data_IF_677032705074
#
_entry.id   IF_677032705074
#
_cell.length_a   1.000
_cell.length_b   1.000
_cell.length_c   1.000
_cell.angle_alpha   90.00
_cell.angle_beta   90.00
_cell.angle_gamma   90.00
#
_symmetry.space_group_name_H-M   'P 1'
#
loop_
_entity.id
_entity.type
_entity.pdbx_description
1 polymer ?
#
# COMPACT_ATOMS: atom_id res chain seq x y z
N UNK A 1 4.28 -3.43 7.90
CA UNK A 1 4.05 -1.86 8.16
C UNK A 1 3.96 -1.61 9.86
N UNK A 2 3.13 -2.63 10.44
CA UNK A 2 3.16 -2.83 12.14
C UNK A 2 4.45 -2.27 12.58
N UNK A 3 5.78 -3.19 12.22
CA UNK A 3 6.98 -3.42 13.27
C UNK A 3 7.62 -2.45 12.19
N UNK A 4 7.57 -1.48 11.53
CA UNK A 4 8.08 -0.24 11.31
C UNK A 4 7.69 1.14 11.92
N UNK A 5 6.01 1.00 12.70
CA UNK A 5 5.19 1.43 13.51
C UNK A 5 5.62 1.81 15.16
N UNK A 6 5.84 0.26 15.19
CA UNK A 6 6.56 0.02 16.64
C UNK A 6 7.57 0.58 16.62
N UNK A 7 8.85 0.82 15.82
CA UNK A 7 10.31 1.82 15.97
C UNK A 7 11.01 0.20 15.35
N UNK A 8 10.84 -0.76 15.38
CA UNK A 8 11.67 -1.64 14.78
C UNK A 8 11.90 -1.99 13.26
N UNK A 9 12.75 -0.35 12.72
CA UNK A 9 12.87 -0.38 11.37
C UNK A 9 13.38 -1.66 10.57
N UNK A 10 14.64 -2.12 11.20
CA UNK A 10 15.32 -2.78 10.71
C UNK A 10 14.63 -4.30 10.13
N UNK A 11 13.56 -4.49 11.67
CA UNK A 11 12.87 -5.96 10.79
C UNK A 11 11.82 -6.08 9.91
N UNK A 12 11.41 -4.34 10.23
CA UNK A 12 10.75 -3.22 8.78
C UNK A 12 11.20 -3.97 8.02
N UNK A 13 12.37 -3.34 8.15
CA UNK A 13 12.85 -3.76 6.43
C UNK A 13 13.07 -4.87 5.93
N UNK A 14 13.67 -5.75 6.79
CA UNK A 14 13.37 -7.42 6.39
C UNK A 14 12.42 -8.18 6.05
N UNK A 15 10.96 -7.67 6.40
CA UNK A 15 9.64 -8.15 5.63
C UNK A 15 9.51 -7.64 4.61
N UNK A 16 10.01 -6.27 4.53
CA UNK A 16 9.50 -5.46 3.40
C UNK A 16 10.63 -6.11 1.68
N UNK A 17 12.27 -6.63 2.32
CA UNK A 17 12.60 -7.28 1.76
C UNK A 17 12.02 -8.66 1.01
N UNK A 18 11.96 -9.27 1.93
CA UNK A 18 10.98 -10.86 1.58
C UNK A 18 9.94 -10.32 0.73
N UNK A 19 9.03 -9.20 0.87
CA UNK A 19 8.13 -8.92 0.08
C UNK A 19 8.51 -8.54 -1.15
N UNK A 20 9.93 -8.16 -1.39
CA UNK A 20 10.02 -7.70 -2.69
C UNK A 20 10.93 -8.61 -3.69
N UNK A 21 11.25 -9.79 -3.27
CA UNK A 21 12.31 -10.94 -3.76
C UNK A 21 11.86 -10.80 -5.27
N UNK A 22 11.04 -11.48 -5.63
CA UNK A 22 10.28 -12.12 -6.71
C UNK A 22 9.62 -10.63 -7.68
N UNK A 23 9.42 -10.23 -6.85
CA UNK A 23 7.94 -8.85 -7.67
C UNK A 23 8.17 -7.82 -7.50
N UNK A 24 8.37 -6.70 -8.59
CA UNK A 24 8.16 -5.42 -8.30
C UNK A 24 7.61 -4.48 -7.42
N UNK A 25 6.27 -5.08 -7.37
CA UNK A 25 5.42 -4.76 -6.68
C UNK A 25 5.85 -4.17 -5.01
N UNK A 26 6.65 -5.18 -4.53
CA UNK A 26 7.30 -5.45 -3.26
C UNK A 26 8.50 -4.05 -3.00
N UNK A 27 8.49 -3.44 -4.21
CA UNK A 27 9.36 -2.26 -3.69
C UNK A 27 8.75 -1.08 -3.17
N UNK A 28 7.27 -0.91 -3.78
CA UNK A 28 6.14 0.20 -3.49
C UNK A 28 6.10 0.03 -2.03
N UNK A 29 6.16 -0.86 -1.12
CA UNK A 29 6.57 -0.74 0.38
C UNK A 29 7.40 -0.10 0.70
N UNK A 30 8.97 0.55 0.41
CA UNK A 30 9.75 1.37 0.47
C UNK A 30 9.05 2.98 0.75
N UNK A 31 7.74 3.35 -0.08
CA UNK A 31 7.19 4.23 0.29
C UNK A 31 6.74 4.53 2.05
N UNK A 32 6.33 3.34 2.79
CA UNK A 32 6.00 3.45 3.81
C UNK A 32 7.27 3.98 4.80
N UNK A 33 8.29 3.41 4.48
CA UNK A 33 9.62 3.27 5.53
C UNK A 33 9.94 5.19 5.23
N UNK A 34 9.59 5.69 3.97
CA UNK A 34 9.99 6.74 3.38
C UNK A 34 9.22 7.97 4.42
N UNK A 35 7.77 7.44 4.34
CA UNK A 35 7.16 8.22 4.98
C UNK A 35 7.04 8.23 6.50
N UNK A 36 6.91 7.15 6.72
CA UNK A 36 6.80 7.46 8.72
C UNK A 36 8.32 7.92 9.25
N UNK A 37 9.58 7.60 8.68
CA UNK A 37 10.48 8.50 8.58
C UNK A 37 10.24 9.86 8.28
N UNK A 38 10.06 10.53 7.33
CA UNK A 38 10.17 11.75 7.24
C UNK A 38 8.83 12.07 7.80
N UNK A 39 7.93 11.54 8.63
CA UNK A 39 6.66 11.97 9.72
C UNK A 39 7.72 12.05 11.23
N UNK A 40 8.46 11.47 11.66
CA UNK A 40 9.32 11.10 12.75
C UNK A 40 10.30 12.20 12.51
N UNK A 41 10.78 12.79 11.40
CA UNK A 41 11.61 14.04 11.11
C UNK A 41 11.03 15.30 11.84
N UNK A 42 10.03 15.29 10.74
CA UNK A 42 8.66 16.41 11.06
C UNK A 42 8.34 16.30 12.48
N UNK A 43 8.09 15.92 13.00
CA UNK A 43 7.37 15.63 14.95
C UNK A 43 8.35 15.93 15.73
N UNK A 44 10.07 15.47 15.27
CA UNK A 44 10.78 15.74 16.00
C UNK A 44 11.40 17.33 16.19
N UNK A 45 11.41 18.10 14.94
CA UNK A 45 11.64 18.88 14.45
C UNK A 45 10.88 20.27 14.67
N UNK A 46 9.34 19.69 15.15
CA UNK A 46 8.79 20.74 15.73
C UNK A 46 8.37 20.83 17.23
N UNK A 47 8.90 19.62 18.06
CA UNK A 47 9.06 19.64 19.05
C UNK A 47 10.19 20.63 19.92
N UNK A 48 11.19 20.14 18.89
CA UNK A 48 12.31 21.28 19.25
C UNK A 48 12.35 22.63 18.99
N UNK A 49 11.08 23.13 18.05
CA UNK A 49 11.18 24.34 17.68
C UNK A 49 9.96 25.40 18.99
N UNK A 50 9.16 24.03 19.12
CA UNK A 50 8.61 24.40 20.57
C UNK A 50 9.09 24.75 22.04
N UNK A 51 10.10 23.65 22.26
CA UNK A 51 10.93 23.71 23.42
C UNK A 51 12.48 25.03 22.86
N UNK A 52 11.75 26.48 23.73
CA UNK A 52 13.00 27.34 23.76
C UNK A 52 14.37 27.04 24.58
N UNK A 53 14.98 25.88 23.87
CA UNK A 53 16.02 25.63 24.16
C UNK A 53 17.07 26.45 23.67
N UNK A 54 17.93 26.74 24.64
CA UNK A 54 19.32 27.90 24.54
C UNK A 54 20.70 26.82 23.75
N UNK A 55 20.30 26.40 22.80
CA UNK A 55 21.53 25.71 22.15
C UNK A 55 21.55 25.72 20.91
N UNK A 56 22.87 25.42 20.35
CA UNK A 56 22.79 25.43 18.69
C UNK A 56 21.96 24.50 17.90
N UNK A 57 20.60 25.18 17.73
CA UNK A 57 19.63 24.12 17.16
C UNK A 57 19.77 23.75 16.08
N UNK A 58 20.35 24.46 14.75
CA UNK A 58 21.32 24.12 13.67
C UNK A 58 21.86 22.30 13.70
N UNK A 59 22.66 22.28 14.97
CA UNK A 59 23.39 21.11 14.88
C UNK A 59 22.43 19.75 14.86
N UNK A 60 21.33 20.23 16.20
CA UNK A 60 20.25 18.91 16.24
C UNK A 60 19.47 18.65 14.83
N UNK A 61 19.29 19.87 13.83
CA UNK A 61 18.41 19.71 12.84
C UNK A 61 19.16 18.60 11.90
N UNK A 62 20.81 19.45 11.87
CA UNK A 62 21.38 18.71 10.53
C UNK A 62 21.44 17.01 11.53
N UNK A 63 21.77 16.38 12.74
CA UNK A 63 21.78 15.22 13.35
C UNK A 63 20.69 14.29 12.52
N UNK A 64 19.21 15.06 12.78
CA UNK A 64 17.86 14.47 12.96
C UNK A 64 18.05 14.32 11.49
N UNK A 65 18.28 15.00 10.55
CA UNK A 65 18.32 15.03 8.95
C UNK A 65 18.87 13.73 8.65
N UNK A 66 20.49 14.09 8.79
CA UNK A 66 21.51 13.05 8.79
C UNK A 66 20.85 11.30 8.69
N UNK A 67 20.22 11.26 10.04
CA UNK A 67 20.14 9.95 10.28
C UNK A 67 18.92 9.46 10.29
N UNK A 68 17.39 10.60 9.67
CA UNK A 68 16.84 10.15 8.68
C UNK A 68 16.93 10.02 7.34
N UNK A 69 18.15 10.66 6.71
CA UNK A 69 18.49 10.48 5.47
C UNK A 69 19.33 9.03 5.58
N UNK A 70 19.86 8.65 6.60
CA UNK A 70 20.91 7.29 6.65
C UNK A 70 19.54 6.06 6.68
N UNK A 71 18.79 6.25 7.43
CA UNK A 71 17.62 5.39 7.54
C UNK A 71 17.14 4.82 6.32
N UNK A 72 16.74 5.97 5.66
CA UNK A 72 15.79 5.93 4.68
C UNK A 72 16.35 5.42 2.99
N UNK A 73 17.95 5.61 3.15
CA UNK A 73 18.77 5.27 2.10
C UNK A 73 19.07 3.66 2.22
N UNK A 74 20.11 3.08 3.79
CA UNK A 74 20.02 2.41 3.88
C UNK A 74 19.13 1.07 4.07
N UNK A 75 17.80 1.70 4.36
CA UNK A 75 16.34 1.04 4.55
C UNK A 75 15.92 0.62 3.14
N UNK A 76 16.16 1.68 1.93
CA UNK A 76 15.40 1.60 0.67
C UNK A 76 16.08 0.42 -0.08
N UNK A 77 17.59 0.73 0.20
CA UNK A 77 18.42 -0.25 -0.60
C UNK A 77 18.47 -1.66 -0.25
N UNK A 78 18.10 -1.71 1.35
CA UNK A 78 17.73 -3.41 1.54
C UNK A 78 16.39 -4.09 1.00
N UNK A 79 15.27 -3.09 1.12
CA UNK A 79 14.50 -3.60 0.30
C UNK A 79 14.37 -3.67 -0.72
N UNK A 80 15.15 -2.80 -1.62
CA UNK A 80 15.03 -3.21 -3.28
C UNK A 80 16.38 -4.17 -3.76
N UNK A 81 17.11 -4.32 -2.70
CA UNK A 81 18.48 -5.13 -3.50
C UNK A 81 17.77 -6.81 -3.79
N UNK A 82 16.91 -7.46 -3.06
CA UNK A 82 16.73 -8.42 -3.79
C UNK A 82 16.05 -8.72 -4.93
N UNK A 83 15.15 -7.47 -5.37
CA UNK A 83 14.41 -7.59 -6.17
C UNK A 83 15.67 -7.23 -7.56
N UNK A 84 16.78 -6.38 -7.45
CA UNK A 84 17.98 -5.93 -7.91
C UNK A 84 18.80 -7.26 -8.21
N UNK A 85 18.51 -7.87 -7.58
CA UNK A 85 19.39 -9.34 -7.27
C UNK A 85 19.06 -10.23 -8.69
N UNK A 86 17.61 -10.39 -8.05
CA UNK A 86 16.42 -10.97 -8.93
C UNK A 86 16.78 -10.70 -10.64
N UNK A 87 16.94 -9.32 -10.99
CA UNK A 87 16.81 -8.39 -12.30
C UNK A 87 18.44 -9.04 -12.63
N UNK A 88 19.56 -9.37 -11.92
CA UNK A 88 21.01 -9.22 -12.09
C UNK A 88 20.99 -10.57 -12.77
N UNK A 89 20.83 -11.36 -12.03
CA UNK A 89 20.47 -12.99 -12.17
C UNK A 89 19.98 -13.47 -13.17
N UNK A 90 18.76 -12.88 -14.16
CA UNK A 90 17.97 -12.58 -15.29
C UNK A 90 18.87 -12.70 -16.28
N UNK A 91 19.64 -11.16 -15.77
CA UNK A 91 20.79 -10.55 -17.08
C UNK A 91 22.05 -11.36 -17.43
N UNK A 92 22.51 -11.87 -16.19
CA UNK A 92 23.95 -13.14 -16.52
C UNK A 92 22.97 -14.42 -17.17
N UNK A 93 21.73 -14.67 -16.75
CA UNK A 93 20.85 -16.19 -17.49
C UNK A 93 20.90 -16.02 -18.99
N UNK A 94 20.27 -14.72 -19.28
CA UNK A 94 19.42 -14.59 -20.65
C UNK A 94 20.53 -13.70 -21.56
N UNK A 95 21.54 -12.63 -21.23
CA UNK A 95 22.36 -12.14 -21.78
C UNK A 95 23.91 -12.43 -21.67
N UNK A 96 23.99 -13.64 -20.75
CA UNK A 96 25.33 -13.81 -21.06
C UNK A 96 25.12 -15.52 -20.99
N UNK A 97 24.40 -16.02 -21.72
CA UNK A 97 23.99 -17.28 -21.66
C UNK A 97 25.42 -18.61 -21.71
N UNK A 98 25.57 -19.13 -21.07
CA UNK A 98 26.79 -20.19 -20.86
C UNK A 98 25.94 -21.61 -21.50
N UNK A 99 24.90 -22.03 -21.46
CA UNK A 99 23.85 -23.28 -22.02
C UNK A 99 23.58 -23.16 -23.19
N UNK A 100 23.49 -24.71 -23.68
CA UNK A 100 23.09 -24.97 -24.52
C UNK A 100 21.23 -25.53 -24.41
N UNK A 101 20.79 -25.11 -25.04
CA UNK A 101 18.89 -24.82 -24.80
C UNK A 101 19.04 -26.68 -24.97
N UNK A 102 19.49 -27.18 -25.94
CA UNK A 102 18.87 -28.61 -26.56
C UNK A 102 19.39 -29.67 -25.56
N UNK A 103 20.68 -29.34 -24.60
CA UNK A 103 21.18 -30.17 -23.46
C UNK A 103 20.91 -29.77 -22.17
N UNK A 104 21.04 -28.61 -21.86
CA UNK A 104 21.22 -28.34 -20.10
C UNK A 104 19.55 -28.25 -19.72
N UNK A 105 18.59 -27.73 -20.99
CA UNK A 105 17.37 -27.67 -20.13
C UNK A 105 16.72 -29.04 -20.40
N UNK A 106 15.61 -28.73 -19.02
CA UNK A 106 14.85 -29.96 -18.89
C UNK A 106 13.83 -30.09 -20.55
N UNK A 107 13.28 -31.08 -20.86
CA UNK A 107 13.16 -31.25 -21.99
C UNK A 107 11.22 -30.40 -21.85
N UNK A 108 10.50 -31.14 -20.51
CA UNK A 108 9.62 -30.31 -19.76
C UNK A 108 9.30 -28.68 -20.69
N UNK A 109 10.19 -28.07 -19.86
CA UNK A 109 10.44 -26.53 -19.89
C UNK A 109 10.67 -26.01 -21.33
N UNK A 110 11.65 -26.95 -22.16
CA UNK A 110 11.69 -26.76 -23.76
C UNK A 110 10.03 -26.60 -24.03
N UNK A 111 9.58 -27.77 -24.06
CA UNK A 111 8.17 -27.86 -24.68
C UNK A 111 7.39 -26.69 -24.29
N UNK A 112 7.30 -26.37 -22.63
CA UNK A 112 6.49 -25.45 -22.63
C UNK A 112 7.02 -23.91 -23.44
N UNK A 113 8.28 -23.96 -23.65
CA UNK A 113 8.72 -23.01 -23.87
C UNK A 113 8.20 -22.40 -25.13
N UNK A 114 8.35 -23.84 -26.14
CA UNK A 114 7.43 -23.45 -27.69
C UNK A 114 6.51 -23.64 -27.71
N UNK A 115 5.25 -24.06 -26.91
CA UNK A 115 4.17 -24.47 -26.80
C UNK A 115 3.70 -22.60 -26.45
N UNK A 116 4.61 -22.10 -25.76
CA UNK A 116 4.16 -20.14 -24.88
C UNK A 116 4.70 -19.37 -25.85
N UNK A 117 5.64 -19.68 -26.69
CA UNK A 117 6.67 -18.80 -27.63
C UNK A 117 7.84 -18.27 -26.23
N UNK A 118 8.20 -18.91 -25.52
CA UNK A 118 8.97 -18.49 -24.26
C UNK A 118 10.23 -18.24 -24.89
N UNK A 119 11.23 -17.40 -24.61
CA UNK A 119 13.01 -17.41 -25.29
C UNK A 119 13.50 -18.14 -23.75
N UNK A 120 14.24 -18.90 -24.32
CA UNK A 120 14.71 -20.18 -23.06
C UNK A 120 16.29 -19.98 -23.48
N UNK A 121 17.71 -19.49 -22.40
CA UNK A 121 19.12 -18.95 -23.03
C UNK A 121 19.24 -20.33 -23.49
N UNK A 122 20.06 -19.66 -24.61
CA UNK A 122 21.02 -20.63 -25.65
C UNK A 122 22.15 -19.43 -25.87
N UNK A 123 23.39 -20.55 -26.08
CA UNK A 123 24.33 -19.63 -26.71
C UNK A 123 24.84 -19.82 -28.48
N UNK A 124 23.82 -20.20 -28.68
CA UNK A 124 23.43 -20.42 -30.14
C UNK A 124 22.67 -19.49 -31.16
N UNK A 125 21.56 -18.79 -30.14
CA UNK A 125 20.60 -17.58 -30.05
C UNK A 125 21.13 -17.00 -30.27
N UNK A 126 20.36 -15.85 -31.46
CA UNK A 126 20.30 -14.49 -31.01
C UNK A 126 20.13 -13.39 -29.49
N UNK A 127 20.57 -13.24 -29.19
CA UNK A 127 20.57 -12.42 -27.67
C UNK A 127 18.82 -11.88 -27.89
N UNK A 128 19.07 -11.39 -26.37
CA UNK A 128 17.32 -11.03 -26.36
C UNK A 128 17.70 -8.95 -26.52
N UNK A 129 16.42 -8.76 -27.28
CA UNK A 129 16.79 -7.27 -27.64
C UNK A 129 17.04 -6.23 -26.17
N UNK A 130 16.35 -6.83 -24.80
CA UNK A 130 16.16 -5.98 -23.57
C UNK A 130 17.89 -6.04 -23.05
N UNK A 131 18.94 -7.14 -23.74
CA UNK A 131 20.40 -6.90 -23.56
C UNK A 131 21.04 -5.57 -23.59
N UNK A 132 20.79 -5.27 -24.85
CA UNK A 132 21.23 -3.97 -25.47
C UNK A 132 20.35 -2.96 -25.33
N UNK A 133 19.69 -2.59 -24.16
CA UNK A 133 19.01 -0.95 -23.99
C UNK A 133 19.76 -0.56 -22.71
N UNK A 134 19.86 0.61 -22.57
CA UNK A 134 20.68 1.57 -21.12
C UNK A 134 20.63 1.03 -20.31
N UNK A 135 19.44 -0.13 -19.82
CA UNK A 135 18.80 -0.45 -18.75
C UNK A 135 18.43 -1.58 -18.92
N UNK A 136 18.79 -2.89 -18.69
CA UNK A 136 18.82 -4.31 -19.38
C UNK A 136 17.83 -5.31 -18.02
N UNK A 137 16.35 -4.54 -18.26
CA UNK A 137 15.45 -4.99 -16.85
C UNK A 137 14.97 -6.10 -17.54
N UNK A 138 14.99 -7.51 -17.44
CA UNK A 138 13.90 -8.30 -17.85
C UNK A 138 12.95 -8.60 -17.20
N UNK A 139 12.47 -8.13 -16.23
CA UNK A 139 10.97 -7.57 -15.44
C UNK A 139 10.06 -6.85 -16.45
N UNK A 140 10.62 -5.70 -16.89
CA UNK A 140 10.22 -4.90 -17.75
C UNK A 140 10.09 -5.24 -19.46
N UNK A 141 10.90 -6.50 -19.63
CA UNK A 141 10.78 -7.10 -20.53
C UNK A 141 9.65 -8.11 -20.85
N UNK A 142 9.01 -8.62 -20.03
CA UNK A 142 8.58 -9.89 -19.66
C UNK A 142 6.80 -9.17 -19.61
N UNK A 143 6.94 -8.02 -18.78
CA UNK A 143 5.73 -7.20 -18.67
C UNK A 143 5.10 -7.15 -19.88
N UNK A 144 6.16 -6.80 -20.90
CA UNK A 144 5.69 -6.03 -22.14
C UNK A 144 5.34 -7.13 -23.09
N UNK A 145 6.19 -7.56 -23.63
CA UNK A 145 6.27 -9.00 -24.29
C UNK A 145 5.09 -9.68 -24.34
N UNK A 146 5.51 -10.49 -23.15
CA UNK A 146 4.34 -12.03 -22.73
C UNK A 146 3.33 -11.09 -21.70
N UNK A 147 3.38 -10.30 -21.27
CA UNK A 147 2.24 -10.06 -20.25
C UNK A 147 1.21 -9.17 -21.13
N UNK A 148 1.28 -8.25 -21.66
CA UNK A 148 1.12 -7.58 -22.47
C UNK A 148 0.18 -6.14 -21.66
N UNK A 149 1.23 -5.96 -20.64
CA UNK A 149 1.35 -4.56 -19.92
C UNK A 149 1.17 -3.07 -20.53
N UNK A 150 0.40 -2.31 -20.43
CA UNK A 150 1.01 -0.58 -20.73
C UNK A 150 -0.25 0.39 -20.53
N UNK A 151 -0.57 1.10 -20.62
CA UNK A 151 -1.20 2.15 -20.71
C UNK A 151 -2.46 1.99 -20.79
N UNK A 152 -4.09 1.39 -20.39
CA UNK A 152 -5.18 0.94 -20.91
C UNK A 152 -5.46 0.40 -22.60
N UNK A 153 -3.88 -0.83 -22.38
CA UNK A 153 -3.92 -1.23 -23.38
C UNK A 153 -5.13 -2.57 -23.30
N UNK A 154 -5.44 -2.79 -22.16
CA UNK A 154 -6.52 -4.03 -21.83
C UNK A 154 -8.27 -3.61 -21.98
N UNK A 155 -8.00 -2.32 -22.00
CA UNK A 155 -10.12 -2.28 -22.31
C UNK A 155 -10.40 -2.90 -23.66
N UNK A 156 -10.58 -3.69 -23.83
CA UNK A 156 -11.75 -4.17 -24.75
C UNK A 156 -12.86 -4.81 -24.23
N UNK A 157 -14.34 -4.44 -24.91
CA UNK A 157 -15.27 -4.74 -24.87
C UNK A 157 -15.35 -6.57 -24.50
N UNK A 158 -14.80 -7.49 -25.10
CA UNK A 158 -14.65 -8.58 -24.48
C UNK A 158 -13.95 -9.05 -23.64
N UNK A 159 -12.98 -8.15 -22.52
CA UNK A 159 -12.93 -8.01 -21.12
C UNK A 159 -13.72 -7.86 -19.85
N UNK A 160 -15.18 -7.53 -20.80
CA UNK A 160 -16.37 -6.57 -19.71
C UNK A 160 -16.72 -7.35 -18.57
N UNK A 161 -16.37 -9.46 -18.79
CA UNK A 161 -16.62 -10.03 -17.39
C UNK A 161 -16.00 -9.75 -16.48
N UNK A 162 -14.65 -9.90 -17.08
CA UNK A 162 -13.82 -9.38 -15.85
C UNK A 162 -13.81 -7.86 -15.12
N UNK A 163 -14.11 -6.68 -16.16
CA UNK A 163 -14.39 -5.80 -15.14
C UNK A 163 -15.37 -5.63 -14.35
N UNK A 164 -16.52 -6.66 -14.28
CA UNK A 164 -17.43 -6.95 -13.47
C UNK A 164 -16.98 -7.69 -11.93
N UNK A 165 -16.30 -8.39 -12.55
CA UNK A 165 -15.61 -9.17 -11.35
C UNK A 165 -14.25 -8.33 -10.62
N UNK A 166 -14.05 -7.38 -11.08
CA UNK A 166 -13.07 -6.32 -10.16
C UNK A 166 -13.79 -4.94 -10.09
N UNK A 167 -14.66 -5.16 -10.31
CA UNK A 167 -15.66 -3.72 -9.37
C UNK A 167 -15.74 -3.21 -8.27
N UNK A 168 -16.50 -4.60 -7.76
CA UNK A 168 -16.60 -4.54 -6.37
C UNK A 168 -15.24 -3.86 -5.29
N UNK A 169 -14.27 -4.63 -5.65
CA UNK A 169 -13.16 -4.03 -5.43
C UNK A 169 -12.31 -2.38 -5.45
N UNK A 170 -12.51 -2.58 -6.43
CA UNK A 170 -12.08 -0.97 -7.27
C UNK A 170 -12.97 0.10 -6.94
N UNK A 171 -14.53 -0.69 -6.27
CA UNK A 171 -15.43 0.72 -6.05
C UNK A 171 -15.15 0.72 -4.77
N UNK A 172 -14.85 -0.26 -3.54
CA UNK A 172 -14.71 -0.12 -2.50
C UNK A 172 -13.47 1.03 -2.10
N UNK A 173 -12.44 0.62 -3.07
CA UNK A 173 -11.33 1.58 -2.67
C UNK A 173 -11.36 2.57 -3.25
N UNK A 174 -12.07 3.15 -4.28
CA UNK A 174 -12.61 4.55 -4.74
C UNK A 174 -13.38 5.01 -3.54
N UNK A 175 -14.45 4.30 -2.85
CA UNK A 175 -14.74 4.86 -2.04
C UNK A 175 -14.81 5.08 -0.67
N UNK A 176 -13.67 4.08 -0.14
CA UNK A 176 -12.42 4.21 1.23
C UNK A 176 -11.87 5.31 0.74
N UNK A 177 -11.41 6.13 -0.36
CA UNK A 177 -10.34 7.03 -0.38
C UNK A 177 -11.22 8.24 -0.64
N UNK A 178 -12.56 8.51 -0.98
CA UNK A 178 -13.49 9.36 -1.40
C UNK A 178 -14.04 10.01 0.20
N UNK A 179 -14.54 8.75 0.81
CA UNK A 179 -14.81 8.84 2.16
C UNK A 179 -13.68 9.74 3.24
N UNK A 180 -12.52 9.06 2.69
CA UNK A 180 -11.64 9.92 3.83
C UNK A 180 -11.05 10.82 3.65
N UNK A 181 -10.91 11.38 2.27
CA UNK A 181 -10.41 12.84 1.51
C UNK A 181 -11.69 13.82 1.95
N UNK A 182 -12.85 13.62 1.38
CA UNK A 182 -14.00 13.98 2.08
C UNK A 182 -14.13 14.89 3.40
N UNK A 183 -13.53 13.84 4.09
CA UNK A 183 -13.55 14.19 5.70
C UNK A 183 -12.66 15.22 5.74
N UNK A 184 -11.12 15.09 5.65
CA UNK A 184 -10.12 15.98 5.75
C UNK A 184 -9.38 16.61 4.40
N UNK A 185 -9.86 17.12 3.86
CA UNK A 185 -8.85 17.67 2.32
C UNK A 185 -7.64 18.14 2.71
N UNK A 186 -8.33 19.12 3.74
CA UNK A 186 -6.27 19.82 4.09
C UNK A 186 -5.23 19.41 4.72
N UNK A 187 -5.81 17.66 5.46
CA UNK A 187 -5.18 16.91 6.05
C UNK A 187 -4.36 15.99 4.83
N UNK A 188 -5.21 15.87 3.97
CA UNK A 188 -4.72 15.14 2.52
C UNK A 188 -3.27 15.87 1.95
N UNK A 189 -3.78 17.09 2.04
CA UNK A 189 -2.99 18.14 0.95
C UNK A 189 -1.52 18.16 1.72
N UNK A 190 -1.77 18.08 2.95
CA UNK A 190 -0.67 18.61 3.92
C UNK A 190 0.23 16.87 4.18
N UNK A 191 -0.19 15.89 3.21
CA UNK A 191 0.34 14.66 3.68
C UNK A 191 0.53 13.85 4.13
N UNK A 192 -0.58 14.45 5.79
CA UNK A 192 -0.63 14.14 6.95
C UNK A 192 0.33 14.34 7.97
N UNK A 193 1.54 14.96 7.00
CA UNK A 193 2.56 15.62 8.06
C UNK A 193 2.58 16.60 9.11
N UNK A 194 1.21 17.02 9.04
CA UNK A 194 0.85 17.97 9.98
C UNK A 194 -0.49 17.85 10.55
N UNK A 195 -0.62 17.20 11.68
CA UNK A 195 -1.87 17.37 12.20
C UNK A 195 -1.93 18.36 13.23
N UNK A 196 -3.14 19.24 13.23
CA UNK A 196 -3.49 20.17 13.91
C UNK A 196 -3.82 19.21 15.35
N UNK A 197 -3.08 19.56 16.21
CA UNK A 197 -3.26 19.08 17.65
C UNK A 197 -4.84 20.14 17.65
N UNK A 198 -5.83 19.62 17.89
CA UNK A 198 -6.72 19.98 18.35
C UNK A 198 -6.84 20.27 19.96
N UNK A 199 -6.45 22.19 20.02
CA UNK A 199 -6.59 22.64 21.50
C UNK A 199 -6.94 22.63 22.03
N UNK A 200 -6.52 22.05 23.15
CA UNK A 200 -7.44 22.05 24.59
C UNK A 200 -8.57 22.97 24.75
N UNK A 201 -9.80 23.11 24.21
CA UNK A 201 -11.17 22.94 24.81
C UNK A 201 -11.82 22.34 24.46
N UNK A 202 -12.62 21.38 25.36
CA UNK A 202 -13.58 20.74 24.81
C UNK A 202 -13.42 18.97 24.40
N UNK A 203 -13.00 18.27 25.18
CA UNK A 203 -12.88 16.35 25.04
C UNK A 203 -13.78 16.18 23.53
N UNK A 204 -13.46 15.98 22.55
CA UNK A 204 -13.65 15.19 21.34
C UNK A 204 -12.90 14.26 21.21
N UNK A 205 -13.11 13.22 21.77
CA UNK A 205 -12.30 11.72 21.69
C UNK A 205 -11.44 11.72 20.50
N UNK A 206 -10.27 11.01 20.63
CA UNK A 206 -9.16 11.28 19.02
C UNK A 206 -10.54 9.96 17.96
N UNK A 207 -10.77 10.53 16.80
CA UNK A 207 -11.48 10.01 15.56
C UNK A 207 -11.34 8.49 15.70
N UNK A 208 -11.92 7.48 16.54
CA UNK A 208 -11.70 5.90 16.84
C UNK A 208 -12.32 5.73 15.32
N UNK A 209 -11.56 4.69 14.50
CA UNK A 209 -11.73 3.83 13.54
C UNK A 209 -11.13 4.57 12.24
N UNK A 210 -12.20 4.39 11.36
CA UNK A 210 -11.30 4.52 9.79
C UNK A 210 -11.13 5.99 9.45
N UNK A 211 -11.13 7.01 10.22
CA UNK A 211 -10.79 8.49 10.21
C UNK A 211 -9.54 8.88 10.84
N UNK A 212 -8.80 7.59 11.65
CA UNK A 212 -7.61 8.12 12.10
C UNK A 212 -6.88 8.85 11.02
N UNK A 213 -5.57 9.49 11.30
CA UNK A 213 -4.39 10.22 11.03
C UNK A 213 -3.25 8.89 10.67
N UNK A 214 -3.55 7.99 11.38
CA UNK A 214 -2.14 6.56 10.99
C UNK A 214 -3.03 5.81 9.87
N UNK A 215 -4.18 5.88 9.42
CA UNK A 215 -4.78 4.80 8.23
C UNK A 215 -4.40 5.64 7.14
N UNK A 216 -4.09 7.27 6.94
CA UNK A 216 -3.87 7.85 5.76
C UNK A 216 -2.56 7.09 5.04
N UNK A 217 -1.70 6.95 5.43
CA UNK A 217 -0.77 6.29 4.86
C UNK A 217 -0.75 5.27 3.58
N UNK A 218 -2.23 4.22 4.28
CA UNK A 218 -2.40 3.02 4.26
C UNK A 218 -3.42 3.29 2.57
N UNK A 219 -4.27 4.58 3.19
CA UNK A 219 -4.92 4.61 1.83
C UNK A 219 -4.35 5.63 0.58
N UNK A 220 -3.38 6.33 1.07
CA UNK A 220 -2.49 6.54 -0.45
C UNK A 220 -2.04 5.83 -1.19
N UNK A 221 -0.96 4.57 -0.15
CA UNK A 221 -0.74 3.45 -0.51
C UNK A 221 -1.60 2.95 -1.92
N UNK A 222 -2.74 2.15 -1.01
CA UNK A 222 -3.55 1.77 -1.72
C UNK A 222 -4.74 2.48 -3.06
N UNK A 223 -4.83 3.77 -2.94
CA UNK A 223 -4.98 4.58 -4.17
C UNK A 223 -4.27 4.91 -5.28
N UNK A 224 -2.81 4.87 -4.88
CA UNK A 224 -1.72 4.99 -5.72
C UNK A 224 -1.71 3.21 -6.27
N UNK A 225 -1.73 2.53 -5.88
CA UNK A 225 -2.15 0.91 -6.33
C UNK A 225 -2.82 0.92 -7.31
N UNK A 226 -4.01 0.91 -6.77
CA UNK A 226 -5.48 0.99 -7.66
C UNK A 226 -5.41 1.83 -8.64
N UNK A 227 -5.18 2.95 -8.66
CA UNK A 227 -4.47 3.63 -9.73
C UNK A 227 -3.63 3.35 -10.98
N UNK A 228 -2.72 3.13 -10.62
CA UNK A 228 -1.71 1.92 -11.40
C UNK A 228 -2.59 0.57 -11.87
N UNK A 229 -2.83 0.21 -10.85
CA UNK A 229 -3.55 -1.36 -11.25
C UNK A 229 -4.68 -1.29 -12.75
N UNK A 230 -5.31 0.08 -12.04
CA UNK A 230 -6.52 0.69 -12.91
C UNK A 230 -6.09 1.09 -14.76
N UNK A 231 -5.19 1.76 -14.66
CA UNK A 231 -4.35 2.57 -15.56
C UNK A 231 -3.05 0.95 -16.62
N UNK A 232 -2.47 0.26 -15.56
CA UNK A 232 -1.23 -0.44 -16.58
C UNK A 232 -1.64 -1.93 -16.33
N UNK A 233 -2.13 -2.68 -15.17
CA UNK A 233 -2.47 -3.68 -15.20
C UNK A 233 -3.35 -4.33 -15.93
N UNK A 234 -3.47 -5.80 -16.14
CA UNK A 234 -4.88 -6.18 -15.78
C UNK A 234 -5.86 -6.41 -15.25
N UNK A 235 -6.95 -6.04 -15.83
CA UNK A 235 -8.31 -5.50 -14.40
C UNK A 235 -8.84 -6.73 -13.82
N UNK A 236 -8.38 -7.74 -14.16
CA UNK A 236 -8.33 -9.60 -13.85
C UNK A 236 -7.59 -9.39 -12.29
N UNK A 237 -6.39 -8.91 -12.69
CA UNK A 237 -5.62 -9.04 -11.22
C UNK A 237 -5.89 -8.23 -9.97
N UNK A 238 -6.81 -7.05 -10.30
CA UNK A 238 -6.82 -6.13 -9.55
C UNK A 238 -7.65 -6.61 -7.86
N UNK A 239 -8.35 -6.88 -7.96
CA UNK A 239 -8.83 -7.49 -6.52
C UNK A 239 -8.20 -8.45 -5.78
N UNK A 240 -6.87 -9.54 -6.60
CA UNK A 240 -6.01 -10.19 -5.24
C UNK A 240 -5.06 -9.09 -4.96
N UNK A 241 -4.52 -8.14 -6.41
CA UNK A 241 -3.57 -7.14 -5.89
C UNK A 241 -3.90 -6.18 -4.67
N UNK A 242 -4.83 -5.31 -4.70
CA UNK A 242 -5.61 -4.78 -3.54
C UNK A 242 -5.62 -5.52 -2.22
N UNK A 243 -6.25 -6.89 -2.41
CA UNK A 243 -6.35 -7.35 -1.29
C UNK A 243 -5.04 -7.50 -0.80
N UNK A 244 -4.06 -8.44 -1.24
CA UNK A 244 -3.08 -8.55 -0.60
C UNK A 244 -1.72 -7.28 -0.16
N UNK A 245 -2.11 -6.09 -1.01
CA UNK A 245 -1.01 -5.03 -1.40
C UNK A 245 -1.42 -4.55 0.05
N UNK A 246 -2.78 -4.27 0.83
CA UNK A 246 -3.22 -3.38 1.24
C UNK A 246 -4.02 -4.00 2.80
N UNK A 247 -4.71 -3.14 3.44
CA UNK A 247 -5.38 -3.89 4.61
C UNK A 247 -6.71 -2.95 4.23
N UNK A 248 -6.87 -1.51 3.82
CA UNK A 248 -7.39 -0.90 3.64
C UNK A 248 -9.10 -1.00 3.60
N UNK A 249 -9.04 -1.87 2.46
CA UNK A 249 -10.30 -2.78 1.79
C UNK A 249 -11.29 -3.05 2.70
N UNK A 250 -10.16 -4.50 4.19
CA UNK A 250 -10.93 -5.04 5.01
C UNK A 250 -11.53 -3.97 6.14
N UNK A 251 -10.32 -2.87 6.76
CA UNK A 251 -10.69 -1.95 7.24
C UNK A 251 -12.08 -0.84 6.84
N UNK A 252 -12.18 -0.71 5.58
CA UNK A 252 -13.27 0.14 5.22
C UNK A 252 -14.32 -0.78 4.84
N UNK A 253 -14.67 -2.03 4.71
CA UNK A 253 -15.66 -3.15 5.11
C UNK A 253 -16.12 -2.97 6.55
N UNK A 254 -15.04 -2.89 7.70
CA UNK A 254 -15.63 -3.32 9.03
C UNK A 254 -15.95 -1.87 8.95
N UNK A 255 -15.26 -0.94 8.55
CA UNK A 255 -16.26 0.33 9.09
C UNK A 255 -17.63 1.03 8.53
N UNK A 256 -17.87 0.14 7.39
CA UNK A 256 -19.23 0.44 6.88
C UNK A 256 -20.39 -0.50 7.96
N UNK A 257 -20.30 -1.99 8.18
CA UNK A 257 -20.70 -2.78 9.10
C UNK A 257 -20.98 -2.42 9.99
N UNK A 258 -19.23 -1.45 10.94
CA UNK A 258 -19.98 -1.02 11.74
C UNK A 258 -21.24 -0.21 12.29
N UNK A 259 -21.03 0.89 11.25
CA UNK A 259 -21.59 1.86 10.96
C UNK A 259 -23.44 1.36 11.04
N UNK A 260 -23.60 0.03 9.55
CA UNK A 260 -24.98 0.02 10.02
C UNK A 260 -25.57 -0.87 11.01
N UNK A 261 -24.23 -1.77 11.81
CA UNK A 261 -24.58 -2.33 12.82
C UNK A 261 -25.43 -0.95 14.05
N UNK A 262 -24.59 0.18 14.29
CA UNK A 262 -24.73 1.37 15.14
C UNK A 262 -26.42 1.98 14.38
N UNK A 263 -26.81 2.32 12.88
CA UNK A 263 -27.81 2.68 12.34
C UNK A 263 -29.29 1.48 12.84
N UNK A 264 -28.92 0.63 12.79
CA UNK A 264 -29.56 -0.72 12.97
C UNK A 264 -30.36 -0.62 14.53
N UNK A 265 -29.21 -0.62 15.53
CA UNK A 265 -29.57 -0.32 16.85
C UNK A 265 -30.57 1.03 17.14
N UNK A 266 -29.74 2.04 16.92
CA UNK A 266 -30.49 3.32 17.00
C UNK A 266 -32.44 3.11 16.62
N UNK A 267 -31.87 2.46 15.64
CA UNK A 267 -33.57 2.73 14.99
C UNK A 267 -34.28 1.27 16.18
N UNK A 268 -34.12 0.41 16.06
CA UNK A 268 -34.34 -0.70 17.23
C UNK A 268 -34.79 0.90 18.72
N UNK A 269 -33.90 1.14 19.26
CA UNK A 269 -34.85 2.24 20.32
C UNK A 269 -35.55 3.15 19.95
N UNK A 270 -35.66 3.58 18.55
CA UNK A 270 -37.02 4.98 18.50
C UNK A 270 -38.24 4.05 18.20
N UNK A 271 -38.45 2.57 17.69
CA UNK A 271 -39.40 2.12 17.34
C UNK A 271 -40.12 0.70 18.00
N UNK A 272 -38.85 1.56 19.58
CA UNK A 272 -39.70 0.40 20.60
C UNK A 272 -40.80 1.05 21.00
N UNK A 273 -41.87 0.75 21.50
CA UNK A 273 -42.85 1.30 21.97
C UNK A 273 -43.15 1.87 23.38
N UNK A 274 -43.37 3.18 23.72
CA UNK A 274 -42.93 3.59 24.90
C UNK A 274 -43.68 2.85 25.74
N UNK A 275 -43.43 2.00 26.38
CA UNK A 275 -44.45 1.90 27.40
C UNK A 275 -44.60 2.89 28.46
N UNK A 276 -45.86 3.44 28.52
CA UNK A 276 -46.28 4.20 29.35
C UNK A 276 -45.56 4.37 30.74
N UNK A 277 -44.84 4.88 31.17
CA UNK A 277 -43.93 4.98 32.58
C UNK A 277 -45.51 5.34 33.11
N UNK A 278 -45.94 4.12 34.16
CA UNK A 278 -46.78 4.51 35.03
C UNK A 278 -46.43 5.33 36.43
N UNK A 279 -46.90 6.70 36.27
CA UNK A 279 -46.74 7.21 37.95
C UNK A 279 -46.94 6.59 38.74
N UNK A 280 -45.78 5.75 40.04
CA UNK A 280 -46.19 5.60 40.87
C UNK A 280 -46.30 7.37 41.66
N UNK A 281 -47.51 7.35 41.88
CA UNK A 281 -47.70 8.27 43.19
C UNK A 281 -48.96 8.28 43.60
N UNK A 282 -49.76 7.55 43.95
CA UNK A 282 -50.87 7.17 44.99
C UNK A 282 -50.15 7.07 46.54
N UNK A 283 -49.76 8.20 47.12
CA UNK A 283 -50.21 7.99 48.74
C UNK A 283 -51.59 7.83 48.71
N UNK A 284 -52.07 6.69 49.63
CA UNK A 284 -53.19 6.79 50.41
C UNK A 284 -52.92 6.51 51.78
N UNK A 285 -52.70 7.85 52.55
CA UNK A 285 -52.99 7.97 54.25
C UNK A 285 -54.22 7.63 54.75
N UNK A 286 -54.00 6.82 55.51
CA UNK A 286 -54.82 6.54 56.99
C UNK A 286 -55.80 5.76 57.12
N UNK A 287 -55.86 4.36 57.65
CA UNK A 287 -56.23 4.52 59.19
C UNK A 287 -55.85 3.55 59.83
#
# INVERSE_FOLDING_TARGET
VWQLEIGWSVLGCVFFALATATRSNGTVNAGFLIYLELKRSVRHVRAVMKSAVNGPQTWCWLRVAAQSVLTVAGGTIAIVLPFALFQYYGYLTFCTPTVTSGQDVPQPLLQLAREKGYRVPDINMALPSWCSHRFPLIYSYIQKVYWNLGFLKYYQLRQLPNFLLALPAAFLGGWAAWQYVAADFWYCVRLGLVSKRRTEVGEKKPANGFHSPEVFIYLVHMAGLLAFAVCFMHIQVLTRFLASSSPVLYWFCAHLIQKAEAEHATWNSVAAPTNPVLPKNIQIGRA
#
